data_IF_905507106392
#
_entry.id   IF_905507106392
#
_cell.length_a   1.000
_cell.length_b   1.000
_cell.length_c   1.000
_cell.angle_alpha   90.00
_cell.angle_beta   90.00
_cell.angle_gamma   90.00
#
_symmetry.space_group_name_H-M   'P 1'
#
loop_
_entity.id
_entity.type
_entity.pdbx_description
1 polymer ?
#
# COMPACT_ATOMS: atom_id res chain seq x y z
N UNK A 1 -50.23 -26.46 -6.18
CA UNK A 1 -50.77 -25.68 -4.69
C UNK A 1 -49.78 -25.76 -4.44
N UNK A 2 -48.52 -24.34 -4.13
CA UNK A 2 -48.48 -23.48 -2.64
C UNK A 2 -47.07 -24.07 -1.60
N UNK A 3 -46.52 -23.73 -1.23
CA UNK A 3 -46.43 -22.25 -1.23
C UNK A 3 -44.59 -22.04 -0.41
N UNK A 4 -43.83 -21.65 -1.65
CA UNK A 4 -42.72 -21.13 -0.62
C UNK A 4 -42.51 -19.87 0.57
N UNK A 5 -41.72 -20.29 1.47
CA UNK A 5 -41.88 -19.44 2.28
C UNK A 5 -40.73 -19.10 2.33
N UNK A 6 -40.47 -17.96 1.78
CA UNK A 6 -39.35 -16.57 1.85
C UNK A 6 -39.54 -15.48 3.62
N UNK A 7 -38.86 -15.72 4.28
CA UNK A 7 -39.02 -15.16 5.52
C UNK A 7 -37.93 -13.83 5.36
N UNK A 8 -38.49 -12.21 5.17
CA UNK A 8 -37.89 -11.20 4.47
C UNK A 8 -38.69 -10.52 5.87
N UNK A 9 -37.68 -10.69 6.35
CA UNK A 9 -37.64 -9.79 8.07
C UNK A 9 -37.24 -8.23 7.35
N UNK A 10 -38.37 -7.46 7.50
CA UNK A 10 -38.16 -6.04 7.40
C UNK A 10 -37.66 -5.09 8.91
N UNK A 11 -36.93 -3.79 8.57
CA UNK A 11 -37.31 -3.10 9.57
C UNK A 11 -36.78 -3.16 10.44
N UNK A 12 -35.68 -2.56 11.14
CA UNK A 12 -34.41 -1.98 11.96
C UNK A 12 -34.14 -0.52 11.22
N UNK A 13 -35.04 0.49 11.69
CA UNK A 13 -34.68 1.65 11.58
C UNK A 13 -34.29 2.26 13.09
N UNK A 14 -32.77 2.49 13.15
CA UNK A 14 -32.49 2.73 14.39
C UNK A 14 -31.94 4.39 13.56
N UNK A 15 -32.47 5.59 14.73
CA UNK A 15 -31.92 6.72 14.48
C UNK A 15 -30.21 6.59 14.72
N UNK A 16 -29.52 7.29 13.55
CA UNK A 16 -28.32 7.72 13.93
C UNK A 16 -28.04 9.17 13.52
N UNK A 17 -28.33 9.43 15.15
CA UNK A 17 -28.46 11.16 15.38
C UNK A 17 -26.97 11.78 15.54
N UNK A 18 -27.20 12.49 14.19
CA UNK A 18 -26.02 13.96 13.69
C UNK A 18 -24.48 14.33 14.59
N UNK A 19 -23.76 14.13 13.45
CA UNK A 19 -23.05 15.53 13.12
C UNK A 19 -21.72 14.95 12.30
N UNK A 20 -21.67 15.94 10.87
CA UNK A 20 -20.62 16.03 10.33
C UNK A 20 -20.85 15.10 8.94
N UNK A 21 -21.04 16.33 8.14
CA UNK A 21 -21.23 15.36 6.58
C UNK A 21 -21.85 16.76 5.58
N UNK A 22 -22.03 17.52 5.51
CA UNK A 22 -22.66 18.97 4.73
C UNK A 22 -22.20 19.43 4.01
N UNK A 23 -20.76 19.20 2.90
CA UNK A 23 -19.98 19.94 1.94
C UNK A 23 -19.26 19.66 1.18
N UNK A 24 -20.39 18.27 0.46
CA UNK A 24 -20.64 17.82 -1.05
C UNK A 24 -21.55 18.24 -2.02
N UNK A 25 -22.22 19.16 -2.10
CA UNK A 25 -23.22 19.47 -2.97
C UNK A 25 -22.86 20.90 -3.90
N UNK A 26 -22.00 21.28 -3.50
CA UNK A 26 -21.93 23.27 -3.64
C UNK A 26 -20.85 23.54 -4.74
N UNK A 27 -19.84 22.00 -5.29
CA UNK A 27 -19.36 22.28 -6.58
C UNK A 27 -19.16 22.23 -7.74
N UNK A 28 -21.10 21.66 -8.00
CA UNK A 28 -21.39 21.04 -9.02
C UNK A 28 -21.87 22.10 -9.80
N UNK A 29 -22.33 23.42 -9.60
CA UNK A 29 -22.87 24.40 -10.12
C UNK A 29 -22.33 25.59 -10.26
N UNK A 30 -21.45 25.68 -9.71
CA UNK A 30 -19.88 26.81 -10.27
C UNK A 30 -19.98 26.39 -11.55
N UNK A 31 -19.89 26.07 -12.27
CA UNK A 31 -19.28 25.80 -13.88
C UNK A 31 -19.99 25.91 -14.71
N UNK A 32 -20.97 26.68 -15.02
CA UNK A 32 -22.15 26.80 -16.02
C UNK A 32 -22.76 28.70 -15.88
N UNK A 33 -22.04 29.02 -15.92
CA UNK A 33 -22.07 30.60 -15.33
C UNK A 33 -21.19 31.90 -15.79
N UNK A 34 -20.35 31.15 -16.95
CA UNK A 34 -19.28 31.96 -17.44
C UNK A 34 -18.94 31.63 -19.01
N UNK A 35 -20.14 31.95 -19.65
CA UNK A 35 -19.75 32.25 -21.24
C UNK A 35 -21.12 33.20 -21.62
N UNK A 36 -20.85 34.67 -21.21
CA UNK A 36 -21.47 35.62 -21.92
C UNK A 36 -20.51 36.61 -21.53
N UNK A 37 -19.35 36.95 -22.50
CA UNK A 37 -18.80 38.34 -22.01
C UNK A 37 -18.28 38.77 -23.54
N UNK A 38 -19.51 39.12 -24.37
CA UNK A 38 -19.55 39.87 -25.32
C UNK A 38 -18.54 41.47 -25.29
N UNK A 39 -17.48 40.84 -25.56
CA UNK A 39 -16.23 42.07 -25.45
C UNK A 39 -15.53 42.37 -27.25
N UNK A 40 -16.11 43.41 -27.44
CA UNK A 40 -15.92 44.48 -28.73
C UNK A 40 -14.54 43.65 -29.53
N UNK A 41 -14.11 43.32 -30.45
CA UNK A 41 -12.85 43.24 -31.41
C UNK A 41 -11.82 44.38 -31.22
N UNK A 42 -10.47 43.69 -31.17
CA UNK A 42 -9.75 44.41 -30.79
C UNK A 42 -9.72 45.56 -31.96
N UNK A 43 -9.34 46.79 -32.19
CA UNK A 43 -8.72 47.90 -33.49
C UNK A 43 -7.84 47.21 -34.16
N UNK A 44 -6.99 46.98 -35.15
CA UNK A 44 -6.58 46.47 -35.96
C UNK A 44 -5.69 48.00 -35.69
N UNK A 45 -4.18 48.45 -35.80
CA UNK A 45 -3.50 49.21 -35.91
C UNK A 45 -3.42 49.41 -37.26
N UNK A 46 -3.92 51.23 -37.25
CA UNK A 46 -3.35 51.46 -39.08
C UNK A 46 -2.18 51.40 -39.44
N UNK A 47 -2.12 50.58 -40.81
CA UNK A 47 -0.96 50.87 -41.48
C UNK A 47 -0.61 52.01 -41.74
N UNK A 48 0.19 52.92 -41.40
CA UNK A 48 1.00 54.24 -41.96
C UNK A 48 1.25 53.87 -43.25
N UNK A 49 1.36 54.58 -44.54
CA UNK A 49 1.56 54.38 -45.81
C UNK A 49 3.02 54.52 -45.46
N UNK A 50 3.67 53.15 -46.23
CA UNK A 50 5.04 53.90 -46.33
C UNK A 50 5.06 54.39 -47.57
N UNK A 51 5.28 55.74 -47.56
CA UNK A 51 5.58 56.51 -48.82
C UNK A 51 7.04 55.93 -49.28
N UNK A 52 6.98 55.34 -50.45
CA UNK A 52 7.97 55.29 -51.80
C UNK A 52 8.53 56.34 -52.28
N UNK A 53 9.54 57.06 -51.37
CA UNK A 53 10.07 58.17 -52.33
C UNK A 53 11.05 57.84 -52.27
N UNK A 54 11.72 57.46 -53.65
CA UNK A 54 12.99 57.25 -54.34
C UNK A 54 13.28 58.73 -53.84
N UNK A 55 14.81 58.43 -53.79
CA UNK A 55 15.99 59.25 -54.22
C UNK A 55 15.94 60.60 -52.96
N UNK A 56 16.63 60.13 -51.93
CA UNK A 56 17.08 60.64 -50.67
C UNK A 56 18.38 59.93 -50.08
N UNK A 57 19.50 60.84 -50.73
CA UNK A 57 20.86 60.87 -49.96
C UNK A 57 20.96 59.44 -48.84
N UNK A 58 21.57 58.02 -49.96
CA UNK A 58 21.81 57.03 -48.95
C UNK A 58 23.09 57.45 -48.42
N UNK A 59 23.05 57.12 -47.01
CA UNK A 59 24.25 57.89 -46.26
C UNK A 59 24.85 56.07 -46.43
N UNK A 60 26.30 56.11 -46.56
CA UNK A 60 27.07 54.66 -46.08
C UNK A 60 26.88 54.27 -44.60
N UNK A 61 26.77 52.77 -44.72
CA UNK A 61 26.55 51.83 -43.65
C UNK A 61 27.35 52.40 -42.52
N UNK A 62 28.39 52.67 -43.00
CA UNK A 62 29.09 53.20 -41.85
C UNK A 62 28.87 54.41 -40.92
N UNK A 63 28.39 55.82 -41.61
CA UNK A 63 27.47 57.10 -41.25
C UNK A 63 26.22 56.70 -41.11
N UNK A 64 25.24 56.07 -41.03
CA UNK A 64 24.60 54.65 -39.94
C UNK A 64 25.18 54.35 -39.17
N UNK A 65 25.87 53.50 -39.02
CA UNK A 65 26.42 52.81 -37.61
C UNK A 65 26.80 54.30 -36.41
N UNK A 66 27.49 55.15 -37.15
CA UNK A 66 27.83 56.40 -36.38
C UNK A 66 26.48 56.94 -35.47
N UNK A 67 25.28 57.22 -36.45
CA UNK A 67 24.18 58.08 -35.87
C UNK A 67 23.36 56.77 -34.94
N UNK A 68 23.70 55.67 -34.90
CA UNK A 68 23.07 54.61 -34.50
C UNK A 68 23.89 54.44 -32.98
N UNK A 69 25.06 54.38 -33.14
CA UNK A 69 25.92 54.62 -31.67
C UNK A 69 25.93 55.79 -31.01
N UNK A 70 25.82 56.60 -31.72
CA UNK A 70 24.57 58.19 -31.16
C UNK A 70 23.79 57.83 -29.94
N UNK A 71 23.36 57.30 -30.76
CA UNK A 71 21.40 56.99 -30.44
C UNK A 71 21.76 55.88 -29.15
N UNK A 72 22.58 55.13 -28.82
CA UNK A 72 22.56 53.86 -28.38
C UNK A 72 22.22 52.84 -28.35
N UNK A 73 22.05 52.32 -30.21
CA UNK A 73 21.63 51.31 -30.93
C UNK A 73 22.44 50.63 -31.11
N UNK A 74 22.23 49.12 -31.12
CA UNK A 74 23.37 48.51 -32.07
C UNK A 74 23.90 48.62 -33.48
N UNK A 75 24.85 48.54 -33.60
CA UNK A 75 25.38 48.52 -35.21
C UNK A 75 25.04 47.50 -36.10
N UNK A 76 24.46 48.13 -37.15
CA UNK A 76 24.29 46.70 -38.23
C UNK A 76 25.55 46.48 -39.16
N UNK A 77 25.37 45.18 -39.35
CA UNK A 77 26.31 43.82 -39.75
C UNK A 77 26.80 44.69 -41.25
N UNK A 78 28.10 44.55 -41.32
CA UNK A 78 28.57 44.99 -42.82
C UNK A 78 28.80 43.98 -43.36
N UNK A 79 28.38 43.24 -44.36
CA UNK A 79 28.53 42.41 -44.99
C UNK A 79 30.39 41.47 -45.48
N UNK A 80 31.28 42.39 -45.37
CA UNK A 80 32.94 42.14 -45.47
C UNK A 80 33.12 41.79 -44.14
N UNK A 81 32.76 41.03 -43.04
CA UNK A 81 33.97 40.67 -41.84
C UNK A 81 33.49 39.05 -41.97
N UNK A 82 34.25 38.39 -40.86
CA UNK A 82 33.62 36.82 -40.82
C UNK A 82 33.07 36.69 -39.67
N UNK A 83 32.55 36.20 -39.63
CA UNK A 83 31.31 34.96 -38.16
C UNK A 83 32.29 35.06 -37.21
N UNK A 84 32.46 36.03 -36.06
CA UNK A 84 33.02 35.04 -35.27
C UNK A 84 32.76 36.17 -33.97
N UNK A 85 31.25 35.60 -33.33
CA UNK A 85 31.25 36.09 -31.99
C UNK A 85 29.65 35.34 -31.47
N UNK A 86 30.18 34.43 -30.03
CA UNK A 86 29.00 34.13 -29.35
C UNK A 86 27.95 32.82 -29.88
N UNK A 87 27.99 31.59 -29.38
CA UNK A 87 27.43 30.56 -29.07
C UNK A 87 28.83 29.18 -28.60
N UNK A 88 28.67 29.99 -27.09
CA UNK A 88 29.48 28.66 -26.69
C UNK A 88 27.92 28.06 -26.11
N UNK A 89 27.68 26.86 -27.00
CA UNK A 89 26.82 25.75 -26.90
C UNK A 89 26.81 24.35 -26.54
N UNK A 90 28.40 24.27 -26.11
CA UNK A 90 28.57 22.73 -26.05
C UNK A 90 28.56 22.00 -24.96
N UNK A 91 27.32 21.74 -24.45
CA UNK A 91 26.62 21.05 -23.11
C UNK A 91 26.71 19.75 -23.95
N UNK A 92 26.87 19.05 -23.61
CA UNK A 92 26.43 17.19 -24.00
C UNK A 92 25.34 17.16 -24.54
N UNK A 93 24.73 16.60 -25.55
CA UNK A 93 23.44 16.50 -25.87
C UNK A 93 22.90 15.28 -24.66
N UNK A 94 21.66 15.12 -24.11
CA UNK A 94 21.36 13.74 -23.17
C UNK A 94 21.21 12.98 -24.17
N UNK A 95 21.40 11.72 -23.57
CA UNK A 95 20.91 10.71 -25.03
C UNK A 95 19.21 10.74 -24.74
N UNK A 96 19.19 10.31 -26.61
CA UNK A 96 17.60 10.66 -26.55
C UNK A 96 16.86 11.90 -26.99
N UNK A 97 17.73 12.19 -27.60
CA UNK A 97 17.77 14.19 -28.11
C UNK A 97 17.79 13.68 -29.44
N UNK A 98 16.85 13.95 -30.61
CA UNK A 98 16.96 13.88 -31.60
C UNK A 98 16.53 15.58 -32.46
N UNK A 99 17.99 15.84 -32.72
CA UNK A 99 18.02 17.30 -33.32
C UNK A 99 17.96 17.40 -34.84
N UNK A 100 16.86 18.25 -35.17
CA UNK A 100 16.15 18.21 -35.80
C UNK A 100 16.51 19.87 -36.61
N UNK A 101 17.37 20.10 -37.58
CA UNK A 101 17.69 21.35 -38.55
C UNK A 101 17.17 21.54 -39.31
N UNK A 102 16.27 22.84 -39.24
CA UNK A 102 15.10 23.49 -39.95
C UNK A 102 15.00 24.65 -39.86
N UNK A 103 15.06 25.41 -40.82
CA UNK A 103 15.41 27.30 -40.76
C UNK A 103 16.42 27.72 -39.93
N UNK A 104 17.72 27.34 -39.29
CA UNK A 104 18.48 28.01 -38.69
C UNK A 104 18.36 27.60 -37.12
N UNK A 105 17.16 26.67 -36.62
CA UNK A 105 16.86 26.76 -35.37
C UNK A 105 16.95 25.33 -34.37
N UNK A 106 18.08 24.99 -34.11
CA UNK A 106 18.24 23.81 -32.98
C UNK A 106 17.21 23.06 -32.57
N UNK A 107 16.12 22.54 -33.02
CA UNK A 107 15.29 21.91 -32.20
C UNK A 107 15.50 20.90 -31.06
N UNK A 108 15.28 20.71 -29.80
CA UNK A 108 15.61 19.23 -29.46
C UNK A 108 14.64 18.65 -28.99
N UNK A 109 13.71 17.46 -29.31
CA UNK A 109 13.10 16.71 -28.96
C UNK A 109 13.49 16.02 -27.72
N UNK A 110 13.09 15.83 -26.72
CA UNK A 110 13.24 15.34 -25.56
C UNK A 110 12.04 14.35 -25.34
N UNK A 111 12.28 12.95 -25.05
CA UNK A 111 11.01 12.08 -25.00
C UNK A 111 9.97 12.89 -23.74
N UNK A 112 8.61 12.75 -23.71
CA UNK A 112 8.54 13.25 -22.40
C UNK A 112 8.02 12.21 -21.69
N UNK A 113 8.61 12.64 -20.75
CA UNK A 113 8.33 11.68 -19.67
C UNK A 113 7.06 11.35 -18.63
N UNK A 114 7.06 10.03 -18.33
CA UNK A 114 5.46 9.70 -18.16
C UNK A 114 5.40 10.00 -17.01
N UNK A 115 4.47 10.72 -16.92
CA UNK A 115 4.16 11.96 -15.36
C UNK A 115 2.72 11.00 -14.63
N UNK A 116 2.40 9.91 -15.50
CA UNK A 116 1.32 9.29 -14.89
C UNK A 116 1.35 8.09 -14.56
N UNK A 117 3.12 7.42 -15.17
CA UNK A 117 3.42 6.47 -14.21
C UNK A 117 4.27 6.55 -13.32
N UNK A 118 4.87 7.52 -12.70
CA UNK A 118 5.43 8.42 -11.48
C UNK A 118 4.91 9.00 -10.42
N UNK A 119 3.40 9.18 -10.99
CA UNK A 119 2.05 9.43 -10.01
C UNK A 119 1.41 8.22 -9.14
N UNK A 120 0.91 7.08 -10.30
CA UNK A 120 0.64 5.88 -9.72
C UNK A 120 2.08 5.45 -8.88
N UNK A 121 3.30 5.78 -8.94
CA UNK A 121 3.71 4.99 -8.20
C UNK A 121 4.51 5.86 -6.62
N UNK A 122 4.35 7.13 -6.92
CA UNK A 122 4.09 8.09 -5.24
C UNK A 122 2.60 7.73 -4.70
N UNK A 123 1.70 7.43 -5.85
CA UNK A 123 0.16 7.04 -4.90
C UNK A 123 0.54 5.58 -4.18
N UNK A 124 1.07 4.73 -4.88
CA UNK A 124 1.24 3.31 -4.15
C UNK A 124 2.41 3.20 -3.18
N UNK A 125 3.62 3.96 -3.66
CA UNK A 125 4.44 4.29 -2.18
C UNK A 125 3.50 4.65 -0.81
N UNK A 126 2.93 6.25 -1.21
CA UNK A 126 2.40 6.75 0.03
C UNK A 126 1.02 5.23 0.34
N UNK A 127 0.22 4.57 -0.09
CA UNK A 127 -0.58 3.62 0.06
C UNK A 127 -0.14 2.35 1.10
N UNK A 128 1.44 2.39 0.59
CA UNK A 128 2.27 1.54 1.38
C UNK A 128 2.47 1.79 3.13
N UNK A 129 2.87 2.82 2.72
CA UNK A 129 3.80 4.03 3.93
C UNK A 129 2.48 3.91 4.88
N UNK A 130 0.94 4.69 4.69
CA UNK A 130 -0.11 4.85 5.42
C UNK A 130 -0.22 3.34 5.77
N UNK A 131 -0.19 1.87 4.91
CA UNK A 131 -0.81 0.71 5.69
C UNK A 131 0.47 0.02 6.82
N UNK A 132 1.81 0.72 6.61
CA UNK A 132 3.08 0.56 7.65
C UNK A 132 2.92 1.09 8.78
N UNK A 133 2.39 2.24 8.26
CA UNK A 133 2.02 2.96 9.84
C UNK A 133 0.71 2.57 10.53
N UNK A 134 -0.18 1.82 10.06
CA UNK A 134 -1.28 1.34 10.69
C UNK A 134 -0.71 0.49 11.00
N UNK A 135 -0.17 -0.35 10.24
CA UNK A 135 0.83 -2.04 10.92
C UNK A 135 1.57 -1.84 12.57
N UNK A 136 2.77 -0.43 12.60
CA UNK A 136 2.68 0.01 13.70
C UNK A 136 2.02 0.31 14.73
N UNK A 137 0.87 1.62 14.45
CA UNK A 137 -0.10 1.55 15.51
C UNK A 137 -0.75 0.58 16.16
N UNK A 138 -1.44 -0.77 15.42
CA UNK A 138 -1.63 -1.99 15.99
C UNK A 138 -0.88 -2.81 16.81
N UNK A 139 0.68 -2.58 16.56
CA UNK A 139 1.61 -3.55 17.01
C UNK A 139 1.76 -2.44 18.16
N UNK A 140 1.62 -0.94 18.36
CA UNK A 140 2.04 -0.43 19.47
C UNK A 140 0.69 -0.80 20.55
N UNK A 141 -0.43 -1.12 19.98
CA UNK A 141 -1.57 -1.01 21.02
C UNK A 141 -1.58 -2.42 21.64
N UNK A 142 -1.37 -3.83 20.57
CA UNK A 142 -1.44 -4.77 21.01
C UNK A 142 0.06 -4.89 22.20
N UNK A 143 1.06 -4.47 21.98
CA UNK A 143 2.42 -4.38 22.94
C UNK A 143 2.45 -3.49 24.27
N UNK A 144 1.47 -2.67 24.40
CA UNK A 144 0.79 -1.81 25.37
C UNK A 144 0.31 -3.26 25.92
N UNK A 145 0.73 -2.75 27.68
CA UNK A 145 0.13 -3.91 28.87
C UNK A 145 -1.21 -3.19 28.73
N UNK A 146 -1.97 -4.32 29.03
CA UNK A 146 -3.59 -4.54 28.72
C UNK A 146 -3.83 -3.22 29.83
N UNK A 147 -4.81 -2.64 30.01
CA UNK A 147 -5.61 -1.96 31.21
C UNK A 147 -6.07 -2.93 32.32
N UNK A 148 -6.04 -4.16 31.74
CA UNK A 148 -6.55 -5.34 32.72
C UNK A 148 -5.58 -5.74 33.06
N UNK A 149 -4.10 -5.76 33.08
CA UNK A 149 -3.13 -6.35 33.41
C UNK A 149 -2.33 -5.26 34.62
N UNK A 150 -2.36 -4.52 34.81
CA UNK A 150 -2.24 -3.66 36.01
C UNK A 150 -2.47 -4.43 37.34
N UNK A 151 -1.68 -4.97 37.79
CA UNK A 151 -1.98 -6.23 38.66
C UNK A 151 -2.10 -4.75 40.12
N UNK A 152 -2.83 -4.76 41.08
CA UNK A 152 -2.84 -3.68 42.01
C UNK A 152 -2.03 -3.91 42.69
N UNK A 153 -1.18 -5.03 42.89
CA UNK A 153 -0.14 -5.75 43.91
C UNK A 153 1.32 -5.67 43.89
N UNK A 154 1.61 -5.26 42.26
CA UNK A 154 2.48 -5.16 41.63
C UNK A 154 3.90 -4.11 42.41
N UNK A 155 4.54 -4.83 42.87
CA UNK A 155 6.03 -3.90 44.07
C UNK A 155 5.77 -3.93 45.80
N UNK A 156 4.58 -5.09 46.06
CA UNK A 156 4.55 -4.36 47.52
C UNK A 156 4.81 -6.26 48.32
N UNK A 157 5.85 -5.79 49.13
CA UNK A 157 5.83 -6.68 49.25
C UNK A 157 5.19 -7.88 50.25
N UNK A 158 4.58 -6.72 51.07
CA UNK A 158 3.33 -7.90 51.29
C UNK A 158 2.28 -8.54 50.66
N UNK A 159 1.87 -8.28 49.93
CA UNK A 159 1.21 -9.11 48.40
C UNK A 159 1.71 -10.23 48.29
N UNK A 160 2.99 -10.63 48.16
CA UNK A 160 3.37 -11.46 47.45
C UNK A 160 3.47 -12.77 48.71
N UNK A 161 3.90 -12.08 49.84
CA UNK A 161 3.64 -13.01 50.86
C UNK A 161 2.16 -13.29 51.27
N UNK A 162 1.04 -12.40 51.42
CA UNK A 162 0.09 -12.82 51.48
C UNK A 162 -0.07 -14.00 50.17
N UNK A 163 -0.17 -13.67 49.61
CA UNK A 163 -0.29 -14.58 48.05
C UNK A 163 0.59 -15.90 48.53
N UNK A 164 1.78 -15.99 48.76
CA UNK A 164 2.85 -16.88 49.49
C UNK A 164 1.47 -17.95 50.65
N UNK A 165 1.16 -17.10 51.66
CA UNK A 165 0.23 -17.49 52.92
C UNK A 165 -0.64 -18.70 51.89
N UNK A 166 -1.95 -17.64 50.96
CA UNK A 166 -2.70 -18.61 50.31
C UNK A 166 -2.20 -19.43 49.76
N UNK A 167 -1.48 -19.52 48.60
CA UNK A 167 -1.18 -20.91 47.91
C UNK A 167 -0.59 -22.17 48.88
N UNK A 168 -0.23 -21.89 50.46
CA UNK A 168 -0.24 -22.65 51.00
C UNK A 168 -1.12 -22.89 51.60
N UNK A 169 -2.11 -22.30 51.98
CA UNK A 169 -3.34 -22.47 52.86
C UNK A 169 -4.23 -23.40 51.69
N UNK A 170 -4.19 -22.94 50.51
CA UNK A 170 -5.13 -23.62 49.23
C UNK A 170 -4.37 -24.83 48.89
N UNK A 171 -3.28 -24.93 49.19
CA UNK A 171 -2.00 -26.36 49.17
C UNK A 171 -2.60 -27.41 49.47
N UNK A 172 -2.72 -27.24 51.72
CA UNK A 172 -3.00 -27.96 52.81
C UNK A 172 -4.66 -27.88 52.71
N UNK A 173 -5.32 -27.26 51.63
CA UNK A 173 -6.77 -27.51 52.09
C UNK A 173 -7.13 -28.32 50.63
N UNK A 174 -6.33 -28.39 49.97
CA UNK A 174 -6.31 -29.16 48.67
C UNK A 174 -5.69 -30.78 49.10
N UNK A 175 -5.01 -31.09 49.96
CA UNK A 175 -3.69 -31.57 50.83
C UNK A 175 -5.07 -32.92 51.54
N UNK A 176 -5.60 -31.90 52.40
CA UNK A 176 -6.86 -32.04 53.31
C UNK A 176 -8.06 -32.78 52.64
N UNK A 177 -8.36 -32.19 51.29
CA UNK A 177 -9.47 -32.93 50.21
C UNK A 177 -9.40 -33.89 49.98
N UNK A 178 -7.62 -33.80 49.38
CA UNK A 178 -7.50 -35.40 48.98
C UNK A 178 -6.96 -35.98 49.52
N UNK A 179 -6.50 -36.47 50.70
CA UNK A 179 -6.81 -37.60 52.03
C UNK A 179 -8.33 -37.90 52.13
N UNK A 180 -9.53 -36.95 52.20
CA UNK A 180 -10.80 -37.60 52.67
C UNK A 180 -11.12 -37.83 51.52
N UNK A 181 -11.02 -37.56 50.24
CA UNK A 181 -11.50 -37.97 48.66
C UNK A 181 -10.69 -40.05 48.50
N UNK A 182 -9.36 -39.98 49.28
CA UNK A 182 -8.54 -41.22 49.09
C UNK A 182 -9.29 -42.17 50.13
N UNK A 183 -9.46 -41.80 51.02
CA UNK A 183 -10.16 -42.80 52.56
C UNK A 183 -11.65 -42.92 51.70
N UNK A 184 -12.74 -42.10 51.07
CA UNK A 184 -13.69 -42.21 50.80
C UNK A 184 -13.59 -43.31 49.46
N UNK A 185 -12.89 -43.00 48.75
CA UNK A 185 -12.40 -44.37 47.26
C UNK A 185 -11.78 -45.66 47.86
N UNK A 186 -10.93 -45.41 48.80
CA UNK A 186 -10.96 -47.06 49.86
C UNK A 186 -12.18 -47.66 50.57
N UNK A 187 -12.58 -46.42 50.66
CA UNK A 187 -14.20 -47.26 51.76
C UNK A 187 -15.13 -47.80 50.38
N UNK A 188 -14.93 -47.16 49.27
CA UNK A 188 -15.83 -47.23 48.09
C UNK A 188 -15.96 -48.29 46.86
N UNK A 189 -14.39 -48.59 46.68
CA UNK A 189 -14.16 -49.36 46.21
C UNK A 189 -13.70 -48.98 44.46
N UNK A 190 -13.96 -47.57 44.19
CA UNK A 190 -14.75 -47.13 43.01
C UNK A 190 -13.38 -46.74 41.90
N UNK A 191 -11.86 -47.17 42.40
CA UNK A 191 -10.69 -47.02 41.94
C UNK A 191 -10.66 -47.79 40.34
N UNK A 192 -11.06 -48.87 40.68
CA UNK A 192 -10.78 -50.23 39.89
C UNK A 192 -12.02 -49.48 38.36
N UNK A 193 -13.32 -49.44 38.40
CA UNK A 193 -13.70 -49.04 38.06
C UNK A 193 -13.29 -47.59 37.00
N UNK A 194 -13.27 -46.86 37.90
CA UNK A 194 -12.28 -45.45 37.55
C UNK A 194 -11.06 -45.24 36.48
N UNK A 195 -10.30 -46.49 36.81
CA UNK A 195 -9.27 -46.84 35.84
C UNK A 195 -9.57 -47.42 34.79
N UNK A 196 -10.40 -48.16 34.95
CA UNK A 196 -10.68 -49.36 33.24
C UNK A 196 -11.27 -47.77 32.82
N UNK A 197 -12.13 -47.17 33.14
CA UNK A 197 -12.86 -45.66 31.96
C UNK A 197 -11.72 -44.67 31.79
N UNK A 198 -10.88 -44.75 33.05
CA UNK A 198 -9.80 -43.95 32.29
C UNK A 198 -8.70 -44.61 30.80
N UNK A 199 -8.60 -45.99 31.04
CA UNK A 199 -7.55 -46.57 29.99
C UNK A 199 -8.79 -46.70 28.49
N UNK A 200 -10.27 -46.89 28.84
CA UNK A 200 -10.75 -46.70 27.81
C UNK A 200 -10.70 -45.22 27.23
N UNK A 201 -10.81 -44.11 28.17
CA UNK A 201 -11.14 -43.03 27.21
C UNK A 201 -9.43 -42.25 27.02
N UNK A 202 -8.20 -43.03 27.40
CA UNK A 202 -6.91 -42.90 27.43
C UNK A 202 -6.83 -43.74 25.82
N UNK A 203 -7.47 -44.78 25.76
CA UNK A 203 -7.53 -45.65 24.36
C UNK A 203 -8.08 -44.87 22.95
N UNK A 204 -9.27 -44.12 23.51
CA UNK A 204 -10.04 -43.37 22.64
C UNK A 204 -9.66 -42.34 22.64
N UNK A 205 -8.88 -41.13 23.15
CA UNK A 205 -8.36 -40.13 23.30
C UNK A 205 -7.04 -40.84 22.19
N UNK A 206 -6.22 -41.87 22.27
CA UNK A 206 -5.10 -41.98 21.58
C UNK A 206 -5.77 -42.36 19.82
N UNK A 207 -6.58 -42.73 19.42
CA UNK A 207 -6.91 -43.56 18.59
C UNK A 207 -7.72 -42.20 17.69
N UNK A 208 -8.50 -41.41 18.58
CA UNK A 208 -8.97 -40.05 17.86
C UNK A 208 -7.70 -39.31 17.28
N UNK A 209 -6.36 -38.73 18.50
CA UNK A 209 -5.49 -38.31 17.93
C UNK A 209 -4.79 -38.64 16.60
N UNK A 210 -4.47 -40.22 16.56
CA UNK A 210 -4.39 -40.64 15.59
C UNK A 210 -5.09 -40.68 14.12
N UNK A 211 -6.12 -40.17 14.42
CA UNK A 211 -7.07 -40.05 13.54
C UNK A 211 -7.11 -38.71 12.84
N UNK A 212 -6.87 -37.91 13.61
CA UNK A 212 -6.72 -36.39 13.40
C UNK A 212 -5.41 -36.42 12.83
N UNK A 213 -4.23 -36.67 13.21
CA UNK A 213 -3.13 -36.66 12.59
C UNK A 213 -2.94 -37.21 11.28
N UNK A 214 -3.67 -38.38 10.78
CA UNK A 214 -3.90 -38.76 9.48
C UNK A 214 -4.66 -38.19 8.58
N UNK A 215 -5.06 -37.29 9.31
CA UNK A 215 -6.25 -36.55 8.50
C UNK A 215 -5.54 -35.09 8.19
N UNK A 216 -4.70 -35.10 8.78
CA UNK A 216 -3.66 -33.68 8.79
C UNK A 216 -2.49 -34.04 7.61
N UNK A 217 -1.90 -35.22 7.92
CA UNK A 217 -1.21 -35.69 6.80
C UNK A 217 -1.65 -36.15 5.64
N UNK A 218 -3.31 -36.32 5.01
CA UNK A 218 -3.88 -36.55 4.47
C UNK A 218 -4.28 -35.18 3.38
N UNK A 219 -4.51 -33.86 4.82
CA UNK A 219 -4.72 -32.59 3.83
C UNK A 219 -3.11 -31.80 3.70
N UNK A 220 -2.73 -32.43 4.01
CA UNK A 220 -1.09 -31.39 3.57
C UNK A 220 -1.25 -32.00 2.33
N UNK A 221 -1.38 -33.37 1.66
CA UNK A 221 -0.58 -33.98 0.36
C UNK A 221 -2.04 -34.14 -0.53
N UNK A 222 -2.81 -33.44 0.28
CA UNK A 222 -4.36 -33.51 -0.79
C UNK A 222 -4.19 -32.49 -1.79
N UNK A 223 -4.83 -32.53 -2.68
CA UNK A 223 -4.28 -32.04 -3.91
C UNK A 223 -3.01 -31.93 -4.80
N UNK A 224 -2.07 -32.24 -4.26
CA UNK A 224 -0.77 -32.72 -5.05
C UNK A 224 -0.76 -33.25 -5.74
N UNK A 225 -0.26 -33.76 -7.02
CA UNK A 225 0.05 -34.35 -8.28
C UNK A 225 1.23 -35.02 -8.02
N UNK A 226 1.02 -36.35 -7.99
CA UNK A 226 2.48 -37.44 -7.87
C UNK A 226 3.36 -37.15 -9.32
N UNK A 227 4.11 -36.78 -9.66
CA UNK A 227 4.94 -37.12 -11.37
C UNK A 227 5.19 -38.23 -11.60
N UNK A 228 5.30 -39.48 -10.79
CA UNK A 228 5.38 -40.32 -11.26
C UNK A 228 4.75 -41.39 -12.11
N UNK A 229 4.79 -42.35 -13.02
CA UNK A 229 3.52 -43.24 -13.57
C UNK A 229 3.36 -44.00 -12.77
N UNK A 230 1.58 -44.34 -12.93
CA UNK A 230 1.21 -45.93 -12.40
C UNK A 230 1.71 -46.75 -12.31
N UNK A 231 2.74 -47.19 -13.18
CA UNK A 231 3.37 -48.66 -13.37
C UNK A 231 4.44 -49.03 -12.53
N UNK A 232 5.39 -47.35 -11.80
CA UNK A 232 6.38 -47.73 -11.19
C UNK A 232 5.31 -47.79 -9.63
N UNK A 233 4.12 -47.98 -9.10
CA UNK A 233 3.78 -48.61 -7.44
C UNK A 233 2.64 -49.76 -7.92
N UNK A 234 2.68 -50.73 -9.00
CA UNK A 234 2.26 -51.84 -9.32
C UNK A 234 3.23 -52.94 -8.53
N UNK A 235 4.16 -52.96 -7.87
CA UNK A 235 5.72 -53.49 -7.29
C UNK A 235 4.89 -54.00 -5.89
N UNK A 236 3.94 -53.35 -5.03
CA UNK A 236 3.44 -54.03 -3.68
C UNK A 236 4.47 -53.31 -2.84
N UNK A 237 5.41 -52.18 -3.36
CA UNK A 237 6.67 -51.90 -2.30
C UNK A 237 6.00 -50.30 -1.64
N UNK A 238 6.04 -50.03 -0.49
CA UNK A 238 5.82 -48.34 0.02
C UNK A 238 6.73 -47.63 -0.17
N UNK A 239 7.02 -47.20 -1.25
CA UNK A 239 7.74 -45.98 -1.82
C UNK A 239 7.19 -44.31 -0.95
N UNK A 240 8.62 -44.26 -0.49
CA UNK A 240 8.48 -42.08 0.27
C UNK A 240 8.72 -41.62 -0.88
N UNK A 241 7.76 -40.55 -0.85
CA UNK A 241 7.72 -39.39 -2.17
C UNK A 241 8.41 -38.43 -1.35
N UNK A 242 8.79 -37.72 -2.31
CA UNK A 242 9.22 -36.22 -1.85
C UNK A 242 8.94 -35.17 -2.42
N UNK A 243 8.87 -33.73 -2.26
CA UNK A 243 8.29 -32.22 -3.34
C UNK A 243 9.44 -32.12 -4.44
N UNK A 244 9.14 -32.16 -5.60
CA UNK A 244 10.17 -31.77 -6.20
C UNK A 244 10.75 -29.94 -6.16
N UNK A 245 12.01 -30.14 -6.16
CA UNK A 245 12.24 -28.20 -5.94
C UNK A 245 12.24 -27.58 -7.20
N UNK A 246 11.08 -26.49 -6.99
CA UNK A 246 11.06 -25.28 -7.92
C UNK A 246 11.19 -24.12 -7.05
N UNK A 247 12.39 -23.21 -7.70
CA UNK A 247 12.44 -21.95 -6.95
C UNK A 247 11.00 -21.22 -6.31
N UNK A 248 11.49 -20.73 -5.55
CA UNK A 248 10.36 -19.21 -4.96
C UNK A 248 11.24 -18.01 -5.67
N UNK A 249 9.80 -17.26 -6.37
CA UNK A 249 10.57 -16.26 -7.16
C UNK A 249 9.61 -15.12 -6.16
#
# INVERSE_FOLDING_TARGET
MSGKYAKKRKSGRDEDTSVEGSTDRSRREERAAREDSDSPPPTKPKKSKKDDGGDAESMSIEETNKLRASLGLAPLETDDAPKDAAADDDEPVPEGVNVILEDGIKIHHKTADNLGEKKKEKEMREKIEASKQKRKMHDKVLKAKKLAEEDEDDGIASAWVEKLRRAEEDKKRADERAKMLDAMDEEFGVSNLMDEEKEKAKRKKARDAMKQRRAQEDAITAGLIVGHSKDSFMGGKDQILVLEDKGTV
#
